data_IF_070026260804
#
_entry.id   IF_070026260804
#
_cell.length_a   1.000
_cell.length_b   1.000
_cell.length_c   1.000
_cell.angle_alpha   90.00
_cell.angle_beta   90.00
_cell.angle_gamma   90.00
#
_symmetry.space_group_name_H-M   'P 1'
#
loop_
_entity.id
_entity.type
_entity.pdbx_description
1 polymer ?
#
# COMPACT_ATOMS: atom_id res chain seq x y z
N UNK A 1 15.46 -18.54 -23.92
CA UNK A 1 16.64 -18.96 -23.57
C UNK A 1 17.71 -18.23 -22.81
N UNK A 2 18.50 -18.49 -21.68
CA UNK A 2 19.06 -18.19 -21.22
C UNK A 2 20.38 -17.25 -21.78
N UNK A 3 20.09 -15.63 -21.81
CA UNK A 3 21.18 -14.79 -22.73
C UNK A 3 22.39 -14.53 -21.44
N UNK A 4 23.47 -14.21 -21.48
CA UNK A 4 24.16 -13.50 -20.25
C UNK A 4 23.94 -12.00 -20.59
N UNK A 5 24.01 -11.42 -18.88
CA UNK A 5 23.59 -9.98 -18.80
C UNK A 5 24.45 -9.08 -19.82
N UNK A 6 25.60 -9.46 -19.98
CA UNK A 6 26.53 -8.86 -20.73
C UNK A 6 25.94 -8.77 -22.21
N UNK A 7 25.22 -9.81 -23.07
CA UNK A 7 25.03 -9.86 -24.74
C UNK A 7 23.77 -9.39 -24.90
N UNK A 8 23.11 -8.83 -23.58
CA UNK A 8 21.60 -8.29 -24.05
C UNK A 8 21.69 -7.04 -24.45
N UNK A 9 20.81 -6.32 -25.41
CA UNK A 9 21.19 -5.28 -25.75
C UNK A 9 20.10 -4.15 -25.05
N UNK A 10 18.90 -4.73 -24.53
CA UNK A 10 17.91 -4.57 -23.77
C UNK A 10 18.18 -3.76 -22.57
N UNK A 11 17.14 -2.58 -22.41
CA UNK A 11 17.38 -2.06 -20.87
C UNK A 11 17.08 -2.72 -19.98
N UNK A 12 17.93 -3.09 -19.25
CA UNK A 12 17.36 -4.39 -17.77
C UNK A 12 18.20 -3.87 -16.99
N UNK A 13 16.89 -3.22 -15.78
CA UNK A 13 17.39 -3.20 -14.37
C UNK A 13 17.16 -4.29 -13.29
N UNK A 14 18.52 -5.06 -12.99
CA UNK A 14 18.22 -6.22 -11.86
C UNK A 14 18.45 -5.43 -10.21
N UNK A 15 17.36 -6.30 -9.86
CA UNK A 15 17.65 -5.70 -7.53
C UNK A 15 17.63 -7.08 -7.56
N UNK A 16 18.89 -7.27 -6.61
CA UNK A 16 18.98 -8.85 -5.84
C UNK A 16 18.44 -8.12 -4.62
N UNK A 17 17.92 -9.11 -4.33
CA UNK A 17 17.42 -8.89 -2.42
C UNK A 17 17.65 -8.83 -1.61
N UNK A 18 19.03 -9.89 -1.80
CA UNK A 18 19.84 -9.73 -0.98
C UNK A 18 20.82 -8.43 -0.13
N UNK A 19 20.76 -7.84 -1.50
CA UNK A 19 21.39 -6.19 -0.78
C UNK A 19 20.25 -5.11 -0.40
N UNK A 20 18.99 -5.65 -0.29
CA UNK A 20 18.09 -4.51 0.14
C UNK A 20 17.98 -5.43 1.90
N UNK A 21 17.52 -4.43 2.85
CA UNK A 21 17.36 -4.46 4.19
C UNK A 21 15.89 -5.27 4.29
N UNK A 22 15.54 -6.34 3.59
CA UNK A 22 13.95 -6.89 3.76
C UNK A 22 13.75 -6.78 4.87
N UNK A 23 14.21 -6.70 5.70
CA UNK A 23 13.54 -6.77 7.30
C UNK A 23 13.03 -5.88 8.35
N UNK A 24 12.84 -4.75 6.71
CA UNK A 24 12.32 -3.38 7.58
C UNK A 24 10.99 -2.73 6.27
N UNK A 25 10.88 -4.06 5.25
CA UNK A 25 10.09 -3.53 4.33
C UNK A 25 9.17 -4.28 4.37
N UNK A 26 7.28 -3.87 4.48
CA UNK A 26 6.27 -4.61 4.72
C UNK A 26 6.12 -5.31 3.06
N UNK A 27 6.41 -4.81 1.75
CA UNK A 27 6.11 -5.41 0.59
C UNK A 27 7.22 -5.40 -0.32
N UNK A 28 7.56 -5.97 -1.49
CA UNK A 28 8.07 -6.00 -2.76
C UNK A 28 7.94 -4.65 -3.09
N UNK A 29 7.14 -3.92 -3.24
CA UNK A 29 6.85 -3.08 -3.97
C UNK A 29 7.72 -1.58 -3.47
N UNK A 30 7.83 -1.73 -1.25
CA UNK A 30 8.77 -0.59 -0.90
C UNK A 30 9.72 -1.00 -1.47
N UNK A 31 10.56 -2.66 -1.75
CA UNK A 31 11.98 -2.45 -1.71
C UNK A 31 12.05 -1.99 -2.87
N UNK A 32 11.41 -2.25 -4.03
CA UNK A 32 11.82 -1.75 -5.33
C UNK A 32 11.72 -0.29 -5.44
N UNK A 33 11.31 0.44 -4.36
CA UNK A 33 11.15 1.79 -4.80
C UNK A 33 12.41 2.39 -4.64
N UNK A 34 13.28 3.34 -5.75
CA UNK A 34 14.01 3.86 -5.70
C UNK A 34 15.65 3.16 -6.18
N UNK A 35 15.25 1.66 -6.49
CA UNK A 35 16.36 0.65 -6.77
C UNK A 35 16.08 0.35 -8.26
N UNK A 36 15.63 0.27 -8.73
CA UNK A 36 15.93 0.21 -10.48
C UNK A 36 15.12 1.12 -11.65
N UNK A 37 16.47 1.91 -12.19
CA UNK A 37 16.06 2.91 -13.00
C UNK A 37 15.38 2.48 -13.99
N UNK A 38 14.22 3.97 -13.98
CA UNK A 38 13.39 4.05 -15.23
C UNK A 38 12.07 3.33 -14.59
N UNK A 39 12.31 2.61 -13.50
CA UNK A 39 11.12 2.36 -12.24
C UNK A 39 10.64 3.17 -11.75
N UNK A 40 9.27 3.92 -11.78
CA UNK A 40 8.53 4.96 -10.55
C UNK A 40 7.70 3.98 -10.53
N UNK A 41 8.01 3.63 -8.78
CA UNK A 41 7.06 3.31 -7.82
C UNK A 41 6.12 3.95 -6.60
N UNK A 42 5.06 4.38 -7.16
CA UNK A 42 4.13 5.35 -6.40
C UNK A 42 3.34 4.51 -5.45
N UNK A 43 3.51 4.83 -4.29
CA UNK A 43 2.55 4.15 -2.80
C UNK A 43 1.31 5.45 -3.11
N UNK A 44 0.35 4.51 -3.43
CA UNK A 44 -1.37 5.30 -3.31
C UNK A 44 -1.83 5.85 -1.77
N UNK A 45 -1.56 4.91 -0.96
CA UNK A 45 -1.65 4.69 0.29
C UNK A 45 -0.50 4.69 1.70
N UNK A 46 0.13 4.74 2.42
CA UNK A 46 0.73 4.41 3.26
C UNK A 46 0.69 3.62 4.36
N UNK A 47 -0.97 3.56 4.27
CA UNK A 47 -1.60 2.26 5.21
C UNK A 47 -0.64 0.48 5.09
N UNK A 48 -1.06 -0.02 6.22
CA UNK A 48 0.27 -1.41 5.93
C UNK A 48 -0.71 -2.21 4.90
N UNK A 49 0.17 -2.41 3.69
CA UNK A 49 0.26 -3.55 3.02
C UNK A 49 -0.77 -2.73 1.79
N UNK A 50 -0.91 -1.65 1.62
CA UNK A 50 -1.36 -0.02 0.68
C UNK A 50 -0.73 -0.53 -0.66
N UNK A 51 -1.50 -0.28 -1.75
CA UNK A 51 -1.87 -0.26 -3.19
C UNK A 51 0.00 0.82 -3.34
N UNK A 52 0.46 -0.15 -4.31
CA UNK A 52 1.54 0.85 -5.18
C UNK A 52 1.40 0.51 -6.55
N UNK A 53 1.34 1.40 -7.23
CA UNK A 53 1.39 1.85 -8.64
C UNK A 53 2.97 1.65 -9.59
N UNK A 54 2.96 1.14 -10.21
CA UNK A 54 4.20 0.69 -11.05
C UNK A 54 4.03 1.32 -12.49
N UNK A 55 5.51 1.86 -13.04
CA UNK A 55 5.24 2.65 -14.15
C UNK A 55 6.52 2.45 -14.41
N UNK A 56 6.87 2.31 -16.03
CA UNK A 56 8.10 2.11 -16.56
C UNK A 56 7.82 3.14 -17.71
N UNK A 57 8.86 4.09 -17.66
CA UNK A 57 9.27 5.15 -18.11
C UNK A 57 8.00 6.16 -18.55
N UNK A 58 7.11 5.72 -17.91
CA UNK A 58 5.87 6.72 -18.16
C UNK A 58 4.12 5.99 -18.43
N UNK A 59 3.51 6.84 -18.56
CA UNK A 59 2.43 6.46 -18.82
C UNK A 59 2.20 6.43 -20.34
N UNK A 60 1.31 5.08 -21.24
CA UNK A 60 1.47 4.76 -21.93
C UNK A 60 0.37 5.15 -22.40
N UNK A 61 -0.61 5.23 -21.63
CA UNK A 61 -2.19 4.93 -22.18
C UNK A 61 -2.96 5.71 -20.85
N UNK A 62 -3.90 6.57 -21.24
CA UNK A 62 -5.06 7.86 -20.63
C UNK A 62 -5.89 6.95 -19.94
N UNK A 63 -6.32 5.56 -19.92
CA UNK A 63 -6.86 4.63 -18.57
C UNK A 63 -5.65 4.13 -17.64
N UNK A 64 -5.86 4.66 -16.62
CA UNK A 64 -5.28 4.37 -15.53
C UNK A 64 -5.02 2.79 -14.81
N UNK A 65 -5.58 1.88 -15.56
CA UNK A 65 -5.87 0.37 -15.17
C UNK A 65 -5.05 -0.13 -16.47
N UNK A 66 -4.73 0.73 -17.95
CA UNK A 66 -3.87 0.13 -18.96
C UNK A 66 -2.45 -0.11 -19.12
N UNK A 67 -2.03 0.99 -17.98
CA UNK A 67 -0.21 1.61 -17.47
C UNK A 67 -0.08 0.74 -16.25
N UNK A 68 -0.42 -0.25 -16.07
CA UNK A 68 0.66 -1.10 -15.49
C UNK A 68 1.58 -2.03 -15.97
N UNK A 69 2.75 -2.24 -15.65
CA UNK A 69 3.72 -3.45 -16.18
C UNK A 69 2.97 -5.07 -16.14
N UNK A 70 3.47 -6.21 -17.11
CA UNK A 70 3.09 -7.10 -16.46
C UNK A 70 4.02 -7.84 -15.71
N UNK A 71 3.55 -8.54 -14.67
CA UNK A 71 4.44 -9.39 -13.76
C UNK A 71 4.50 -10.48 -13.40
N UNK A 72 5.28 -11.20 -13.46
CA UNK A 72 5.93 -12.65 -13.78
C UNK A 72 6.43 -13.25 -12.44
N UNK A 73 5.95 -14.17 -12.34
CA UNK A 73 6.64 -15.48 -10.96
C UNK A 73 6.89 -16.43 -11.46
N UNK A 74 8.37 -16.75 -11.33
CA UNK A 74 9.26 -17.36 -12.11
C UNK A 74 8.67 -17.94 -13.59
N UNK A 75 8.65 -17.76 -14.04
CA UNK A 75 8.38 -17.71 -15.66
C UNK A 75 6.67 -17.48 -15.74
N UNK A 76 5.67 -17.54 -14.30
CA UNK A 76 4.34 -17.54 -14.74
C UNK A 76 3.88 -16.14 -14.93
N UNK A 77 3.17 -15.70 -15.70
CA UNK A 77 2.27 -14.16 -15.33
C UNK A 77 0.96 -14.31 -14.71
N UNK A 78 1.18 -13.26 -13.77
CA UNK A 78 0.24 -13.08 -12.97
C UNK A 78 -0.67 -12.23 -12.82
N UNK A 79 -2.12 -11.80 -13.10
CA UNK A 79 -2.74 -11.35 -13.47
C UNK A 79 -3.66 -10.29 -11.57
N UNK A 80 -3.45 -9.32 -11.67
CA UNK A 80 -4.20 -8.55 -10.78
C UNK A 80 -5.24 -8.44 -10.67
N UNK A 81 -6.75 -8.89 -10.16
CA UNK A 81 -7.89 -9.47 -9.97
C UNK A 81 -8.75 -8.01 -10.08
N UNK A 82 -8.51 -6.62 -10.12
CA UNK A 82 -8.77 -5.67 -9.19
C UNK A 82 -9.13 -5.55 -7.89
N UNK A 83 -9.32 -4.46 -7.61
CA UNK A 83 -9.76 -4.19 -6.19
C UNK A 83 -11.85 -4.54 -6.11
N UNK A 84 -11.59 -5.17 -4.30
CA UNK A 84 -13.33 -5.43 -4.41
C UNK A 84 -13.40 -3.89 -3.83
N UNK A 85 -14.43 -2.92 -4.18
CA UNK A 85 -15.26 -2.32 -4.00
C UNK A 85 -16.39 -2.18 -3.61
N UNK A 86 -16.47 -1.88 -2.15
CA UNK A 86 -18.22 -1.98 -1.93
C UNK A 86 -19.20 -0.42 -2.28
N UNK A 87 -18.62 0.06 -2.83
CA UNK A 87 -19.16 1.37 -3.77
C UNK A 87 -19.85 2.19 -2.26
N UNK A 88 -19.17 1.92 -1.21
CA UNK A 88 -19.01 2.83 0.12
C UNK A 88 -18.40 3.47 0.04
N UNK A 89 -19.09 5.25 0.74
CA UNK A 89 -17.92 6.58 0.91
C UNK A 89 -17.11 6.17 1.92
N UNK A 90 -17.18 5.64 2.89
CA UNK A 90 -16.08 4.67 4.02
C UNK A 90 -15.19 3.97 3.72
N UNK A 91 -15.07 3.05 2.58
CA UNK A 91 -14.06 2.08 2.28
C UNK A 91 -12.87 2.59 2.10
N UNK A 92 -12.31 2.02 3.16
CA UNK A 92 -10.31 2.58 2.88
C UNK A 92 -9.80 1.12 2.00
N UNK A 93 -10.95 0.45 0.74
CA UNK A 93 -10.34 -0.64 -0.15
C UNK A 93 -8.89 -0.54 -0.29
N UNK A 94 -8.58 -1.78 0.06
CA UNK A 94 -7.45 -2.44 0.01
C UNK A 94 -7.62 -2.88 -1.67
N UNK A 95 -6.69 -2.31 -2.83
CA UNK A 95 -6.76 -2.61 -3.96
C UNK A 95 -5.84 -3.79 -3.67
N UNK A 96 -5.74 -4.63 -5.00
CA UNK A 96 -5.21 -6.16 -5.03
C UNK A 96 -3.64 -5.48 -4.93
N UNK A 97 -2.41 -5.43 -4.12
CA UNK A 97 -1.66 -5.57 -4.33
C UNK A 97 -0.59 -6.83 -4.66
N UNK A 98 -0.43 -7.66 -6.03
CA UNK A 98 0.12 -8.76 -6.44
C UNK A 98 1.31 -8.72 -5.23
N UNK A 99 2.41 -7.88 -5.20
CA UNK A 99 3.20 -8.05 -4.47
C UNK A 99 3.71 -8.24 -3.42
N UNK A 100 2.61 -7.67 -2.57
CA UNK A 100 2.08 -7.67 -1.36
C UNK A 100 1.89 -9.39 -0.37
N UNK A 101 1.35 -10.08 -1.42
CA UNK A 101 1.31 -11.46 -1.77
C UNK A 101 2.49 -12.46 -1.44
N UNK A 102 3.50 -11.66 -2.04
CA UNK A 102 4.22 -12.55 -1.98
C UNK A 102 5.77 -11.78 -0.88
N UNK A 103 6.34 -13.23 0.01
CA UNK A 103 7.79 -12.91 1.20
C UNK A 103 8.78 -12.30 0.30
N UNK A 104 9.25 -10.87 0.54
CA UNK A 104 10.15 -10.45 0.47
C UNK A 104 11.49 -11.23 0.66
N UNK A 105 11.61 -12.47 1.61
CA UNK A 105 12.70 -13.20 2.51
C UNK A 105 12.90 -14.38 1.01
N UNK A 106 11.79 -14.65 0.37
CA UNK A 106 12.04 -16.28 -0.92
C UNK A 106 11.87 -15.06 -1.79
N UNK A 107 12.47 -14.00 -2.53
CA UNK A 107 12.91 -13.20 -4.10
C UNK A 107 14.26 -13.53 -3.66
N UNK A 108 14.96 -14.13 -4.68
CA UNK A 108 16.11 -14.13 -4.82
C UNK A 108 16.35 -12.62 -6.00
N UNK A 109 16.00 -12.64 -6.93
CA UNK A 109 15.91 -11.00 -7.86
C UNK A 109 14.94 -10.79 -7.90
N UNK A 110 14.52 -9.36 -8.39
CA UNK A 110 13.81 -8.82 -9.45
C UNK A 110 14.49 -8.05 -10.53
N UNK A 111 14.13 -8.40 -11.75
CA UNK A 111 14.55 -7.31 -13.26
C UNK A 111 13.17 -7.24 -13.93
N UNK A 112 13.46 -6.09 -14.34
CA UNK A 112 12.66 -4.62 -14.97
C UNK A 112 13.37 -4.41 -16.25
N UNK A 113 12.14 -5.46 -17.54
CA UNK A 113 12.21 -4.89 -18.96
C UNK A 113 11.30 -3.78 -19.70
N UNK A 114 12.55 -3.02 -20.05
CA UNK A 114 11.97 -1.48 -20.23
C UNK A 114 11.88 -1.30 -21.92
N UNK A 115 12.58 -2.37 -22.78
CA UNK A 115 13.01 -1.85 -23.88
C UNK A 115 11.80 -2.87 -24.82
N UNK A 116 10.81 -2.55 -25.69
CA UNK A 116 10.26 -3.56 -26.50
C UNK A 116 10.67 -4.89 -27.43
N UNK A 117 11.41 -5.03 -27.98
CA UNK A 117 12.72 -5.96 -27.68
C UNK A 117 13.01 -6.92 -26.66
N UNK A 118 13.27 -6.48 -24.94
CA UNK A 118 13.45 -7.49 -24.33
C UNK A 118 11.70 -8.02 -23.83
N UNK A 119 11.08 -7.11 -24.24
CA UNK A 119 9.11 -7.58 -23.66
C UNK A 119 8.76 -8.24 -24.81
N UNK A 120 9.15 -8.39 -26.13
CA UNK A 120 8.15 -8.79 -27.18
C UNK A 120 7.77 -10.24 -26.82
N UNK A 121 9.31 -11.14 -26.42
CA UNK A 121 8.78 -12.67 -26.09
C UNK A 121 7.56 -12.88 -25.15
N UNK A 122 6.27 -11.69 -24.80
CA UNK A 122 5.65 -11.55 -23.16
C UNK A 122 4.23 -11.32 -24.59
N UNK A 123 4.27 -10.37 -25.71
CA UNK A 123 3.26 -10.56 -26.37
C UNK A 123 2.65 -8.79 -25.87
N UNK A 124 1.54 -8.85 -26.51
CA UNK A 124 0.85 -7.20 -26.54
C UNK A 124 0.70 -6.98 -24.69
N UNK A 125 0.51 -7.58 -23.74
CA UNK A 125 0.43 -7.35 -22.56
C UNK A 125 1.48 -6.59 -21.80
N UNK A 126 2.90 -6.76 -22.56
CA UNK A 126 3.94 -6.41 -22.04
C UNK A 126 4.15 -5.32 -22.79
N UNK A 127 3.14 -4.01 -23.51
CA UNK A 127 3.61 -3.10 -23.72
C UNK A 127 4.09 -2.09 -23.05
N UNK A 128 3.36 -2.03 -21.41
CA UNK A 128 4.26 -1.03 -20.66
C UNK A 128 4.70 -1.35 -20.23
N UNK A 129 6.02 -2.67 -20.04
CA UNK A 129 7.21 -3.35 -19.46
C UNK A 129 7.06 -4.97 -18.72
N UNK A 130 7.86 -4.86 -18.37
CA UNK A 130 8.11 -6.56 -17.44
C UNK A 130 8.55 -6.35 -16.15
N UNK A 131 7.84 -6.97 -14.96
CA UNK A 131 8.26 -6.83 -14.20
C UNK A 131 8.73 -8.60 -13.66
N UNK A 132 9.73 -9.39 -13.49
CA UNK A 132 10.13 -10.86 -13.50
C UNK A 132 11.00 -10.84 -11.98
N UNK A 133 9.51 -11.48 -11.33
CA UNK A 133 10.23 -12.04 -10.18
C UNK A 133 10.92 -13.32 -10.25
N UNK A 134 12.14 -13.40 -9.92
CA UNK A 134 12.88 -14.59 -9.67
C UNK A 134 12.60 -15.09 -7.99
N UNK A 135 12.23 -16.31 -7.73
CA UNK A 135 12.09 -16.55 -5.71
C UNK A 135 13.48 -17.81 -5.64
N UNK A 136 13.77 -17.57 -4.48
CA UNK A 136 15.00 -18.80 -4.15
C UNK A 136 14.50 -19.85 -4.62
N UNK A 137 15.45 -20.57 -4.67
CA UNK A 137 15.09 -22.22 -4.54
C UNK A 137 16.07 -23.27 -4.21
N UNK A 138 16.05 -24.44 -3.92
CA UNK A 138 16.62 -25.65 -3.37
C UNK A 138 18.26 -25.55 -3.89
N UNK A 139 19.09 -25.75 -2.90
CA UNK A 139 20.34 -26.12 -3.62
C UNK A 139 20.87 -27.18 -3.34
N UNK A 140 22.01 -27.76 -3.61
CA UNK A 140 22.55 -29.10 -3.38
C UNK A 140 23.60 -28.75 -1.77
N UNK A 141 23.20 -29.51 -1.08
CA UNK A 141 23.96 -29.77 0.14
C UNK A 141 23.13 -30.72 1.29
N UNK A 142 23.90 -30.68 2.44
CA UNK A 142 22.66 -31.31 3.56
C UNK A 142 21.71 -30.15 4.07
N UNK A 143 20.78 -30.60 4.42
CA UNK A 143 20.02 -29.92 5.20
C UNK A 143 20.28 -28.40 5.41
N UNK A 144 20.02 -27.20 5.67
CA UNK A 144 20.30 -26.04 6.24
C UNK A 144 18.61 -25.32 6.47
N UNK A 145 18.64 -25.42 7.67
CA UNK A 145 17.87 -24.77 8.63
C UNK A 145 18.17 -23.20 8.54
N UNK A 146 17.26 -22.15 8.30
CA UNK A 146 17.29 -20.52 8.37
C UNK A 146 16.55 -19.98 9.14
N UNK A 147 15.95 -19.42 10.19
CA UNK A 147 15.62 -18.48 10.61
C UNK A 147 15.53 -17.27 10.88
N UNK A 148 15.13 -16.32 10.13
CA UNK A 148 15.51 -14.31 10.69
C UNK A 148 13.99 -14.35 11.10
N UNK A 149 14.31 -13.67 12.52
CA UNK A 149 13.22 -12.49 12.63
C UNK A 149 13.54 -10.89 12.97
N UNK A 150 12.74 -10.31 12.50
CA UNK A 150 12.60 -8.63 12.92
C UNK A 150 11.36 -8.32 13.51
N UNK A 151 11.59 -7.17 14.68
CA UNK A 151 10.93 -6.32 15.47
C UNK A 151 11.10 -5.54 14.96
N UNK A 152 9.89 -4.04 14.79
CA UNK A 152 10.66 -2.64 14.76
C UNK A 152 9.38 -1.58 15.27
N UNK A 153 8.85 -0.36 15.51
CA UNK A 153 8.59 0.83 16.04
C UNK A 153 8.20 1.43 14.86
N UNK A 154 7.20 2.05 14.46
CA UNK A 154 6.70 3.21 13.59
C UNK A 154 6.06 4.17 13.94
N UNK A 155 6.54 5.13 14.01
CA UNK A 155 5.84 6.11 14.19
C UNK A 155 5.63 7.45 12.77
N UNK A 156 4.84 8.26 13.17
CA UNK A 156 4.43 9.97 12.10
C UNK A 156 5.74 10.33 12.16
N UNK A 157 6.45 10.47 11.17
CA UNK A 157 8.41 11.31 10.78
C UNK A 157 7.60 12.79 10.91
N UNK A 158 6.79 12.92 10.61
CA UNK A 158 6.43 14.63 10.36
C UNK A 158 4.44 14.57 10.25
N UNK A 159 4.44 15.60 10.70
CA UNK A 159 2.60 15.78 10.88
C UNK A 159 2.67 17.14 10.42
N UNK A 160 1.14 17.53 9.84
CA UNK A 160 1.89 19.08 9.23
C UNK A 160 1.13 19.59 10.99
N UNK A 161 1.73 20.87 10.99
CA UNK A 161 1.10 21.83 12.24
C UNK A 161 0.17 22.36 11.91
N UNK A 162 -0.99 21.91 12.90
CA UNK A 162 -2.41 22.29 12.53
C UNK A 162 -2.72 23.54 13.79
N UNK A 163 -3.76 24.48 12.92
CA UNK A 163 -4.04 25.80 14.17
C UNK A 163 -4.38 24.96 15.41
N UNK A 164 -4.48 25.39 16.38
CA UNK A 164 -4.91 25.30 17.98
C UNK A 164 -6.22 25.45 17.94
N UNK A 165 -6.87 25.45 19.07
CA UNK A 165 -8.16 25.87 19.37
C UNK A 165 -8.11 27.56 19.33
N UNK A 166 -7.33 27.92 20.18
CA UNK A 166 -7.44 29.65 20.22
C UNK A 166 -6.56 29.93 18.77
N UNK A 167 -5.88 29.33 17.97
CA UNK A 167 -5.45 29.83 16.54
C UNK A 167 -7.14 29.69 15.59
N UNK A 168 -7.90 28.90 15.77
CA UNK A 168 -8.76 28.30 14.82
C UNK A 168 -10.08 29.16 15.41
N UNK A 169 -9.92 29.58 16.32
CA UNK A 169 -11.03 30.64 17.01
C UNK A 169 -10.81 31.96 16.42
N UNK A 170 -9.34 32.71 16.27
CA UNK A 170 -9.27 33.55 15.97
C UNK A 170 -9.23 33.46 14.29
N UNK A 171 -9.23 32.33 13.79
CA UNK A 171 -8.78 32.63 12.23
C UNK A 171 -10.49 32.71 11.68
N UNK A 172 -11.23 31.91 12.61
CA UNK A 172 -12.86 32.05 12.33
C UNK A 172 -13.11 33.01 12.62
N UNK A 173 -13.05 33.86 13.80
CA UNK A 173 -13.21 35.03 13.89
C UNK A 173 -12.99 36.02 12.39
N UNK A 174 -11.79 36.25 12.23
CA UNK A 174 -11.22 37.23 11.38
C UNK A 174 -12.08 36.90 10.21
N UNK A 175 -12.17 35.51 9.40
CA UNK A 175 -12.90 35.12 8.50
C UNK A 175 -14.57 35.62 8.44
N UNK A 176 -15.06 35.36 9.19
CA UNK A 176 -16.75 36.05 9.57
C UNK A 176 -16.36 37.65 9.40
N UNK A 177 -15.22 38.44 10.26
CA UNK A 177 -15.44 40.03 9.95
C UNK A 177 -15.10 40.19 8.64
N UNK A 178 -14.40 39.26 7.19
CA UNK A 178 -13.34 39.37 6.82
C UNK A 178 -14.84 39.99 5.48
N UNK A 179 -15.65 38.40 5.52
CA UNK A 179 -17.64 38.54 5.00
C UNK A 179 -17.91 39.26 5.28
N UNK A 180 -18.27 39.57 6.41
CA UNK A 180 -19.22 40.85 7.05
C UNK A 180 -18.69 41.81 6.07
N UNK A 181 -17.38 42.58 6.00
CA UNK A 181 -17.06 44.03 5.58
C UNK A 181 -17.44 43.60 3.85
N UNK A 182 -17.17 42.19 3.21
CA UNK A 182 -17.04 42.14 2.38
C UNK A 182 -18.57 42.60 1.72
N UNK A 183 -19.49 42.00 2.59
CA UNK A 183 -20.69 41.92 1.93
C UNK A 183 -22.04 43.03 2.24
N UNK A 184 -21.01 43.65 2.88
CA UNK A 184 -21.43 45.17 3.53
C UNK A 184 -20.45 46.42 2.52
N UNK A 185 -19.63 46.07 1.70
CA UNK A 185 -19.09 46.86 1.05
C UNK A 185 -17.72 47.90 2.04
N UNK A 186 -17.66 47.06 3.47
CA UNK A 186 -16.66 48.01 4.03
C UNK A 186 -15.11 48.57 3.81
N UNK A 187 -14.42 49.13 3.67
CA UNK A 187 -13.26 49.25 3.61
C UNK A 187 -13.35 48.91 2.05
N UNK A 188 -11.53 48.28 2.15
CA UNK A 188 -11.55 47.96 0.83
C UNK A 188 -12.54 47.28 0.01
N UNK A 189 -13.51 47.13 -0.02
CA UNK A 189 -14.85 45.86 -0.84
C UNK A 189 -15.53 47.32 -0.77
N UNK A 190 -15.50 48.56 -0.77
CA UNK A 190 -16.69 49.45 -0.85
C UNK A 190 -16.96 51.27 -0.53
N UNK A 191 -15.29 50.86 -0.01
CA UNK A 191 -15.40 52.25 0.79
C UNK A 191 -15.72 52.55 2.00
N UNK A 192 -17.01 51.85 2.40
CA UNK A 192 -17.96 52.32 3.92
C UNK A 192 -17.19 52.40 4.94
N UNK A 193 -17.25 53.16 5.75
CA UNK A 193 -16.98 53.21 7.47
C UNK A 193 -17.44 51.68 8.04
N UNK A 194 -16.67 51.14 8.87
CA UNK A 194 -16.85 49.96 9.29
C UNK A 194 -18.06 50.42 11.05
N UNK A 195 -17.84 51.81 11.23
CA UNK A 195 -18.70 52.64 12.00
C UNK A 195 -20.35 53.35 11.87
N UNK A 196 -20.53 53.12 10.17
CA UNK A 196 -21.67 53.66 9.53
C UNK A 196 -22.82 52.77 10.28
N UNK A 197 -23.63 53.45 11.08
CA UNK A 197 -25.13 52.70 11.97
C UNK A 197 -25.87 52.31 10.39
N UNK A 198 -25.69 51.96 9.49
CA UNK A 198 -26.63 51.60 8.46
C UNK A 198 -26.20 50.13 8.75
N UNK A 199 -24.80 49.47 8.80
CA UNK A 199 -24.87 48.71 8.46
C UNK A 199 -25.48 47.50 9.71
N UNK A 200 -25.18 46.17 9.36
CA UNK A 200 -26.03 45.12 10.22
C UNK A 200 -24.47 45.20 11.56
N UNK A 201 -25.08 44.96 13.07
CA UNK A 201 -23.77 44.57 13.56
C UNK A 201 -23.20 42.93 13.24
N UNK A 202 -21.75 43.40 13.26
CA UNK A 202 -20.78 42.07 12.65
C UNK A 202 -21.37 41.33 14.62
N UNK A 203 -21.35 40.09 14.38
CA UNK A 203 -21.50 39.23 15.51
C UNK A 203 -20.16 38.03 15.23
N UNK A 204 -19.64 38.27 16.26
CA UNK A 204 -17.78 36.93 15.93
C UNK A 204 -18.65 35.51 16.66
N UNK A 205 -18.70 34.71 15.79
CA UNK A 205 -18.61 33.14 16.34
C UNK A 205 -17.68 33.20 17.87
N UNK A 206 -16.61 33.60 18.30
CA UNK A 206 -15.96 33.46 19.62
C UNK A 206 -15.77 34.82 20.20
N UNK A 207 -15.84 34.71 21.70
CA UNK A 207 -15.37 35.92 22.30
C UNK A 207 -14.02 35.92 22.60
N UNK A 208 -13.42 37.26 22.60
CA UNK A 208 -12.05 37.29 23.45
C UNK A 208 -12.00 36.02 24.67
N UNK A 209 -12.80 36.07 25.24
CA UNK A 209 -12.32 35.43 26.98
C UNK A 209 -12.32 33.79 26.25
N UNK A 210 -12.88 33.24 25.20
CA UNK A 210 -13.52 32.31 24.83
C UNK A 210 -12.10 31.64 23.91
N UNK A 211 -10.98 32.78 23.13
CA UNK A 211 -9.86 32.81 23.12
C UNK A 211 -8.85 32.48 22.93
N UNK A 212 -8.60 33.40 24.88
CA UNK A 212 -8.08 33.35 25.37
C UNK A 212 -7.86 32.10 26.33
N UNK A 213 -8.85 31.60 26.62
CA UNK A 213 -8.99 30.28 27.32
C UNK A 213 -10.18 28.78 26.57
N UNK A 214 -9.94 28.56 25.90
CA UNK A 214 -10.25 27.39 24.90
C UNK A 214 -11.01 26.52 25.65
N UNK A 215 -12.33 25.96 26.02
CA UNK A 215 -12.64 25.02 27.17
C UNK A 215 -12.26 23.26 26.67
N UNK A 216 -11.57 23.55 25.35
CA UNK A 216 -11.62 22.33 24.59
C UNK A 216 -10.40 22.38 23.66
N UNK A 217 -9.15 21.69 23.88
CA UNK A 217 -8.32 21.91 22.49
C UNK A 217 -7.52 20.70 22.24
N UNK A 218 -8.12 19.91 21.11
CA UNK A 218 -8.41 18.43 20.38
C UNK A 218 -7.43 18.76 19.85
N UNK A 219 -6.29 17.98 19.55
CA UNK A 219 -4.93 17.70 19.12
C UNK A 219 -5.72 16.18 17.90
N UNK A 220 -6.51 16.30 16.70
CA UNK A 220 -7.29 15.24 16.08
C UNK A 220 -6.49 14.31 15.50
N UNK A 221 -5.26 15.04 14.95
CA UNK A 221 -4.18 13.88 14.67
C UNK A 221 -3.59 12.65 15.78
N UNK A 222 -3.60 13.10 17.12
CA UNK A 222 -3.21 12.60 17.79
C UNK A 222 -4.03 11.85 18.44
N UNK A 223 -4.91 12.08 18.49
CA UNK A 223 -6.43 11.33 19.15
C UNK A 223 -6.60 9.81 17.61
N UNK A 224 -6.38 10.32 16.93
CA UNK A 224 -6.28 8.55 15.66
C UNK A 224 -5.18 8.30 15.77
N UNK A 225 -3.93 8.39 15.73
CA UNK A 225 -2.62 8.09 16.12
C UNK A 225 -2.10 7.17 16.87
N UNK A 226 -1.36 6.48 16.60
CA UNK A 226 -0.51 5.60 17.28
C UNK A 226 0.93 5.18 17.28
N UNK A 227 1.86 4.77 18.12
CA UNK A 227 2.80 4.04 17.68
C UNK A 227 2.36 2.49 16.97
N UNK A 228 2.85 2.57 15.49
CA UNK A 228 2.92 1.27 15.07
C UNK A 228 3.70 0.29 15.02
N UNK A 229 3.72 -1.44 15.46
CA UNK A 229 4.75 -2.48 15.93
C UNK A 229 4.34 -3.42 14.45
N UNK A 230 5.43 -3.42 14.32
CA UNK A 230 5.83 -4.82 13.04
C UNK A 230 6.83 -6.00 14.07
N UNK A 231 6.33 -6.88 13.17
CA UNK A 231 6.77 -7.96 13.49
C UNK A 231 7.22 -8.84 12.13
N UNK A 232 8.31 -9.40 11.56
CA UNK A 232 8.32 -10.75 10.68
C UNK A 232 8.82 -11.84 11.56
N UNK A 233 8.86 -12.66 10.76
CA UNK A 233 9.07 -13.97 11.27
C UNK A 233 9.24 -14.98 10.33
N UNK A 234 10.69 -15.94 9.61
CA UNK A 234 10.87 -16.50 8.62
C UNK A 234 11.59 -17.85 8.78
N UNK A 235 10.97 -18.59 8.49
CA UNK A 235 11.58 -20.31 8.47
C UNK A 235 11.91 -20.77 7.24
N UNK A 236 13.04 -20.99 6.88
CA UNK A 236 13.15 -21.36 5.81
C UNK A 236 13.98 -23.02 5.94
N UNK A 237 13.45 -24.20 5.02
CA UNK A 237 14.25 -25.06 4.96
C UNK A 237 15.09 -25.35 3.54
N UNK A 238 16.14 -25.49 3.27
CA UNK A 238 16.89 -26.01 2.03
C UNK A 238 18.49 -27.31 1.94
N UNK A 239 17.89 -27.76 0.80
CA UNK A 239 18.87 -29.19 1.01
C UNK A 239 19.17 -29.73 -0.72
N UNK A 240 19.54 -30.76 -0.69
CA UNK A 240 19.34 -31.36 -1.91
C UNK A 240 20.57 -32.31 -2.27
N UNK A 241 20.33 -32.76 -2.95
CA UNK A 241 21.60 -33.53 -4.03
C UNK A 241 21.69 -33.15 -5.40
N UNK A 242 22.47 -33.42 -6.20
CA UNK A 242 23.28 -33.35 -7.73
C UNK A 242 21.14 -33.72 -8.76
N UNK A 243 20.67 -34.86 -8.01
CA UNK A 243 19.31 -34.49 -8.83
C UNK A 243 18.26 -34.38 -8.17
N UNK A 244 17.78 -34.11 -6.66
CA UNK A 244 17.00 -33.44 -5.80
C UNK A 244 17.38 -32.14 -5.19
N UNK A 245 16.16 -30.75 -5.46
CA UNK A 245 16.70 -29.76 -4.63
C UNK A 245 15.35 -29.05 -4.14
N UNK A 246 15.47 -28.90 -2.65
CA UNK A 246 14.65 -27.87 -2.07
C UNK A 246 14.55 -27.14 -1.32
N UNK A 247 13.38 -26.42 -1.37
CA UNK A 247 13.58 -25.16 -0.66
C UNK A 247 11.96 -25.22 0.00
N UNK A 248 11.68 -25.07 1.19
CA UNK A 248 10.62 -25.29 2.05
C UNK A 248 10.99 -23.68 2.91
N UNK A 249 9.67 -22.84 2.70
CA UNK A 249 9.70 -21.36 3.67
C UNK A 249 8.21 -20.86 4.60
N UNK A 250 8.38 -20.94 5.41
CA UNK A 250 7.05 -20.24 5.92
C UNK A 250 7.03 -18.66 6.72
N UNK A 251 6.04 -18.11 6.79
CA UNK A 251 6.67 -16.27 7.03
C UNK A 251 5.22 -16.32 7.61
N UNK A 252 5.37 -16.00 8.76
CA UNK A 252 4.39 -15.20 9.19
C UNK A 252 5.00 -13.16 9.70
N UNK A 253 3.76 -12.62 9.17
CA UNK A 253 4.01 -11.13 9.17
C UNK A 253 3.19 -9.89 9.60
N UNK A 254 3.51 -9.33 11.09
CA UNK A 254 2.31 -8.53 11.56
C UNK A 254 3.08 -7.25 11.29
N UNK A 255 2.01 -5.85 11.16
CA UNK A 255 1.74 -4.53 11.04
C UNK A 255 1.06 -3.55 11.52
N UNK A 256 1.20 -3.19 12.65
CA UNK A 256 -0.07 -2.01 12.89
C UNK A 256 0.40 -0.85 12.59
N UNK A 257 -0.49 -0.19 11.59
CA UNK A 257 -0.40 1.13 11.20
C UNK A 257 -0.20 2.22 12.25
N UNK A 258 0.28 3.23 11.94
CA UNK A 258 0.61 4.56 12.44
C UNK A 258 -1.10 5.34 13.19
N UNK A 259 -2.27 4.78 11.60
CA UNK A 259 -3.23 5.11 12.61
C UNK A 259 -4.08 3.90 13.21
N UNK A 260 -4.68 4.15 14.42
CA UNK A 260 -5.56 2.67 14.84
C UNK A 260 -6.06 2.75 14.43
N UNK A 261 -6.63 1.14 14.46
CA UNK A 261 -7.49 0.38 13.90
C UNK A 261 -7.00 0.00 12.33
N UNK A 262 -5.74 0.28 12.07
CA UNK A 262 -4.95 0.15 10.74
C UNK A 262 -4.21 -0.64 10.67
N UNK A 263 -4.24 -1.95 10.24
CA UNK A 263 -3.05 -3.26 10.24
C UNK A 263 -2.77 -4.10 9.34
N UNK A 264 -1.96 -4.99 9.06
CA UNK A 264 -2.28 -5.95 8.23
C UNK A 264 -1.13 -7.20 8.74
N UNK A 265 -2.01 -8.48 8.82
CA UNK A 265 -1.33 -9.76 9.08
C UNK A 265 -0.99 -10.68 7.76
N UNK A 266 -0.05 -11.09 7.65
CA UNK A 266 0.21 -11.94 6.52
C UNK A 266 0.83 -13.28 6.63
N UNK A 267 0.51 -14.40 6.00
CA UNK A 267 0.67 -16.02 6.47
C UNK A 267 0.86 -16.50 4.93
N UNK A 268 1.96 -16.50 4.92
CA UNK A 268 2.67 -17.40 3.69
C UNK A 268 3.60 -19.17 3.70
N UNK A 269 2.98 -19.58 2.67
CA UNK A 269 3.78 -21.14 2.68
C UNK A 269 4.37 -21.04 1.70
N UNK A 270 5.40 -21.58 1.30
CA UNK A 270 6.20 -21.87 0.10
C UNK A 270 7.14 -22.96 0.34
N UNK A 271 6.92 -24.05 -0.87
CA UNK A 271 7.43 -25.11 -0.76
C UNK A 271 8.36 -24.96 -2.45
N UNK A 272 9.43 -25.39 -3.27
CA UNK A 272 10.14 -25.63 -4.28
C UNK A 272 10.92 -26.86 -4.55
N UNK A 273 10.74 -27.44 -5.25
CA UNK A 273 10.71 -28.95 -5.32
C UNK A 273 11.60 -28.36 -7.02
N UNK A 274 13.37 -29.02 -7.25
CA UNK A 274 13.48 -29.22 -8.45
C UNK A 274 14.25 -30.67 -8.51
N UNK A 275 13.61 -31.64 -9.84
CA UNK A 275 13.91 -33.23 -9.65
C UNK A 275 14.82 -33.18 -11.15
N UNK A 276 15.69 -33.69 -11.20
CA UNK A 276 16.28 -34.25 -12.51
C UNK A 276 16.30 -35.57 -12.08
N UNK A 277 15.47 -36.04 -13.39
CA UNK A 277 14.62 -37.52 -13.64
C UNK A 277 15.84 -38.43 -14.19
N UNK A 278 16.53 -37.43 -15.33
CA UNK A 278 17.65 -38.11 -15.83
C UNK A 278 18.50 -37.42 -16.47
N UNK A 279 19.78 -37.61 -17.33
CA UNK A 279 20.42 -36.72 -17.81
C UNK A 279 19.67 -35.82 -18.90
N UNK A 280 18.47 -36.46 -19.53
CA UNK A 280 17.55 -35.77 -20.45
C UNK A 280 17.03 -34.91 -20.08
N UNK A 281 16.16 -35.20 -18.88
CA UNK A 281 14.56 -35.00 -18.20
C UNK A 281 15.24 -34.42 -16.84
N UNK A 282 14.31 -32.82 -16.61
CA UNK A 282 13.89 -32.06 -15.40
C UNK A 282 12.97 -31.92 -14.88
N UNK A 283 12.23 -31.74 -14.22
CA UNK A 283 11.06 -31.42 -13.72
C UNK A 283 11.04 -30.11 -12.50
N UNK A 284 10.36 -29.43 -12.40
CA UNK A 284 10.23 -28.39 -10.48
C UNK A 284 8.94 -27.81 -10.66
N UNK A 285 8.60 -28.01 -9.72
CA UNK A 285 7.12 -27.68 -8.47
C UNK A 285 7.53 -26.50 -8.13
N UNK A 286 7.15 -25.51 -8.39
CA UNK A 286 6.71 -24.13 -7.06
C UNK A 286 5.10 -23.98 -6.76
N UNK A 287 5.03 -23.99 -5.65
CA UNK A 287 3.83 -23.70 -4.57
C UNK A 287 4.27 -22.51 -3.63
N UNK A 288 3.65 -21.34 -3.86
CA UNK A 288 3.31 -20.26 -2.95
C UNK A 288 1.86 -20.69 -2.42
N UNK A 289 1.16 -20.62 -1.46
CA UNK A 289 0.16 -19.84 -0.41
C UNK A 289 -0.14 -18.96 0.42
N UNK A 290 -0.74 -17.89 0.08
CA UNK A 290 -0.30 -17.19 0.82
C UNK A 290 -1.78 -16.31 1.44
N UNK A 291 -1.82 -15.94 2.87
CA UNK A 291 -3.60 -15.58 3.62
C UNK A 291 -2.83 -13.90 4.02
N UNK A 292 -3.54 -12.87 2.97
CA UNK A 292 -3.47 -11.22 3.79
C UNK A 292 -4.83 -11.04 4.72
N UNK A 293 -4.28 -10.64 6.12
CA UNK A 293 -5.56 -10.05 6.60
C UNK A 293 -5.36 -8.42 7.04
N UNK A 294 -6.20 -7.64 6.22
CA UNK A 294 -6.13 -6.34 6.28
C UNK A 294 -7.05 -5.32 7.30
N UNK A 295 -6.66 -4.60 8.14
CA UNK A 295 -7.74 -3.91 9.42
C UNK A 295 -7.48 -2.47 8.38
N UNK A 296 -8.58 -1.97 7.76
CA UNK A 296 -8.68 -0.72 6.75
C UNK A 296 -9.05 0.05 7.68
N UNK A 297 -8.99 1.59 7.67
CA UNK A 297 -9.38 2.99 7.74
C UNK A 297 -9.84 3.56 6.72
N UNK A 298 -11.16 4.17 6.36
CA UNK A 298 -11.67 4.98 5.65
C UNK A 298 -10.36 5.93 5.38
N UNK A 299 -10.19 6.10 3.81
CA UNK A 299 -9.26 7.16 3.24
C UNK A 299 -10.18 7.99 2.30
N UNK A 300 -11.28 7.98 2.48
CA UNK A 300 -12.09 9.03 1.36
C UNK A 300 -11.60 8.39 -0.04
N UNK A 301 -12.90 7.95 -0.62
CA UNK A 301 -12.82 7.76 -1.96
C UNK A 301 -13.25 9.41 -3.34
N UNK A 302 -13.18 8.52 -3.74
CA UNK A 302 -13.14 10.22 -5.32
C UNK A 302 -14.70 10.66 -4.80
N UNK A 303 -15.49 10.35 -4.62
CA UNK A 303 -16.93 11.23 -4.26
C UNK A 303 -17.00 11.42 -3.08
N UNK A 304 -16.81 11.24 -2.15
CA UNK A 304 -16.46 12.30 -0.82
C UNK A 304 -15.52 11.95 0.03
N UNK A 305 -14.29 13.04 -0.68
CA UNK A 305 -12.81 12.88 0.04
C UNK A 305 -12.89 13.03 1.17
N UNK A 306 -13.78 14.07 1.67
CA UNK A 306 -14.20 14.67 3.50
C UNK A 306 -14.75 13.14 4.27
N UNK A 307 -14.79 11.80 3.90
CA UNK A 307 -15.19 10.54 4.66
C UNK A 307 -13.49 10.39 4.93
N UNK A 308 -12.53 10.85 4.55
CA UNK A 308 -11.43 10.29 4.59
C UNK A 308 -11.05 10.62 6.51
N UNK A 309 -10.31 9.53 7.10
CA UNK A 309 -9.77 10.08 8.73
C UNK A 309 -9.27 11.23 8.63
N UNK A 310 -8.11 10.84 7.73
CA UNK A 310 -6.65 11.69 7.73
C UNK A 310 -7.28 13.54 7.39
N UNK A 311 -8.14 13.23 6.00
CA UNK A 311 -8.89 14.43 5.69
C UNK A 311 -9.42 15.41 6.75
N UNK A 312 -10.62 14.51 7.44
CA UNK A 312 -11.16 14.43 8.82
C UNK A 312 -10.75 15.46 9.92
N UNK A 313 -9.27 14.59 10.24
CA UNK A 313 -8.35 14.89 11.30
C UNK A 313 -7.61 16.40 10.79
N UNK A 314 -7.58 16.43 9.95
CA UNK A 314 -6.66 17.73 9.37
C UNK A 314 -8.00 19.42 9.85
N UNK A 315 -9.33 18.83 9.44
CA UNK A 315 -10.23 19.96 9.12
C UNK A 315 -11.51 20.44 10.21
N UNK A 316 -10.96 19.00 10.96
CA UNK A 316 -12.37 19.29 12.33
C UNK A 316 -12.05 20.17 13.46
N UNK A 317 -12.61 20.63 13.88
CA UNK A 317 -12.88 21.67 14.70
C UNK A 317 -12.06 21.56 16.02
N UNK A 318 -10.66 22.11 16.52
CA UNK A 318 -10.25 21.78 17.67
C UNK A 318 -10.80 22.35 18.99
N UNK A 319 -11.52 22.70 18.49
CA UNK A 319 -12.11 23.57 20.01
C UNK A 319 -12.96 22.56 20.41
N UNK A 320 -13.58 21.68 19.72
CA UNK A 320 -14.54 20.39 20.05
C UNK A 320 -14.25 19.45 21.22
N UNK A 321 -14.75 18.80 21.64
CA UNK A 321 -14.15 17.90 22.60
C UNK A 321 -14.33 16.85 21.77
N UNK A 322 -13.78 15.74 21.78
CA UNK A 322 -14.19 14.28 21.24
C UNK A 322 -15.55 13.76 21.44
N UNK A 323 -16.30 14.07 22.18
CA UNK A 323 -17.49 13.81 23.03
C UNK A 323 -18.00 14.78 23.28
N UNK A 324 -19.47 14.84 23.13
CA UNK A 324 -20.35 15.63 23.85
C UNK A 324 -20.64 15.40 25.31
N UNK A 325 -21.62 16.55 26.23
CA UNK A 325 -22.31 16.28 27.27
C UNK A 325 -22.73 14.40 27.42
N UNK A 326 -23.70 14.21 26.16
CA UNK A 326 -24.32 12.86 26.28
C UNK A 326 -23.63 11.96 26.11
N UNK A 327 -22.29 11.80 25.71
CA UNK A 327 -21.22 10.61 25.55
C UNK A 327 -21.33 10.38 23.59
N UNK A 328 -22.27 10.99 23.25
CA UNK A 328 -22.35 10.88 21.45
C UNK A 328 -20.98 11.62 20.96
N UNK A 329 -20.37 11.82 19.81
CA UNK A 329 -19.61 11.98 18.71
C UNK A 329 -19.90 13.34 18.59
N UNK A 330 -19.08 14.71 19.06
CA UNK A 330 -18.77 15.78 18.86
C UNK A 330 -19.21 16.13 17.25
N UNK A 331 -20.62 16.92 16.52
CA UNK A 331 -20.49 17.24 15.42
C UNK A 331 -20.21 18.54 15.41
N UNK A 332 -19.40 18.59 14.00
CA UNK A 332 -18.65 20.04 14.08
C UNK A 332 -20.17 20.95 12.95
N UNK A 333 -21.02 21.80 13.65
CA UNK A 333 -22.14 22.60 12.94
C UNK A 333 -21.74 23.09 12.03
N UNK A 334 -20.75 23.62 11.92
CA UNK A 334 -20.69 24.54 10.83
C UNK A 334 -19.54 23.94 9.26
N UNK A 335 -19.69 23.01 9.55
CA UNK A 335 -18.94 21.47 8.58
C UNK A 335 -19.84 20.61 8.89
N UNK A 336 -20.99 20.22 8.71
CA UNK A 336 -21.88 19.29 9.05
C UNK A 336 -21.71 17.97 8.18
N UNK A 337 -21.01 18.24 6.74
CA UNK A 337 -19.99 17.13 6.00
C UNK A 337 -19.24 16.12 6.13
N UNK A 338 -18.35 17.18 7.54
CA UNK A 338 -17.02 16.82 7.94
C UNK A 338 -17.58 15.83 9.17
N UNK A 339 -16.99 14.03 8.83
CA UNK A 339 -17.53 13.21 10.41
C UNK A 339 -16.74 13.61 11.59
N UNK A 340 -16.98 13.44 12.57
CA UNK A 340 -16.04 13.04 13.82
C UNK A 340 -14.78 12.24 13.30
N UNK A 341 -13.43 12.51 13.45
CA UNK A 341 -12.48 11.47 13.11
C UNK A 341 -12.19 10.63 13.76
N UNK A 342 -12.54 10.67 15.40
CA UNK A 342 -12.44 9.71 15.93
C UNK A 342 -13.58 8.61 15.83
N UNK A 343 -15.12 8.91 15.01
CA UNK A 343 -16.07 8.11 15.24
C UNK A 343 -15.92 7.16 13.55
N UNK A 344 -14.82 7.66 12.87
CA UNK A 344 -13.93 6.77 11.89
C UNK A 344 -13.71 5.13 12.27
N UNK A 345 -12.97 5.41 13.22
CA UNK A 345 -12.40 4.05 14.03
C UNK A 345 -13.16 3.41 14.36
N UNK A 346 -15.03 3.41 14.44
CA UNK A 346 -15.71 2.84 14.57
C UNK A 346 -16.02 1.93 13.61
N UNK A 347 -15.96 1.99 12.25
CA UNK A 347 -15.85 1.28 11.08
C UNK A 347 -14.75 0.34 11.14
N UNK A 348 -15.90 -0.68 10.93
CA UNK A 348 -15.22 -2.09 10.96
C UNK A 348 -14.95 -2.36 9.25
N UNK A 349 -13.78 -2.51 8.54
CA UNK A 349 -13.40 -2.60 7.44
C UNK A 349 -12.53 -3.74 7.01
N UNK A 350 -12.94 -4.89 6.90
CA UNK A 350 -11.50 -6.34 7.03
C UNK A 350 -11.46 -6.39 5.40
N UNK A 351 -10.26 -6.67 5.16
CA UNK A 351 -10.26 -7.60 3.96
C UNK A 351 -9.16 -8.53 4.21
N UNK A 352 -9.96 -10.07 3.63
CA UNK A 352 -8.95 -11.11 3.76
C UNK A 352 -8.65 -11.63 2.28
N UNK A 353 -7.19 -11.65 1.84
CA UNK A 353 -7.53 -12.51 0.64
C UNK A 353 -5.92 -13.35 0.97
N UNK A 354 -6.65 -14.63 0.33
CA UNK A 354 -6.25 -15.85 0.27
C UNK A 354 -5.73 -15.62 -1.54
N UNK A 355 -4.26 -16.37 -1.77
CA UNK A 355 -3.78 -16.40 -3.08
C UNK A 355 -2.96 -17.97 -2.90
N UNK A 356 -3.54 -19.00 -3.94
CA UNK A 356 -2.06 -19.68 -4.44
C UNK A 356 -2.06 -19.49 -5.37
N UNK A 357 -0.29 -20.02 -5.80
CA UNK A 357 0.15 -19.82 -6.72
C UNK A 357 1.04 -21.03 -7.04
N UNK A 358 0.32 -21.96 -8.24
CA UNK A 358 1.23 -23.20 -8.56
C UNK A 358 1.75 -23.19 -9.39
N UNK A 359 3.24 -23.17 -9.90
CA UNK A 359 3.64 -23.94 -11.36
C UNK A 359 4.54 -25.36 -11.37
N UNK A 360 3.92 -25.82 -12.44
CA UNK A 360 5.24 -26.79 -12.59
C UNK A 360 5.63 -26.80 -14.10
N UNK A 361 7.13 -27.16 -14.25
CA UNK A 361 7.67 -26.78 -15.50
C UNK A 361 8.52 -28.30 -15.67
N UNK A 362 8.41 -29.06 -16.95
CA UNK A 362 9.30 -30.04 -17.51
C UNK A 362 9.92 -29.48 -18.41
N UNK A 363 11.36 -29.56 -18.35
CA UNK A 363 12.16 -29.37 -19.12
C UNK A 363 13.31 -31.27 -20.06
N UNK A 364 13.06 -31.20 -21.66
CA UNK A 364 13.50 -32.21 -21.80
C UNK A 364 14.74 -32.14 -22.98
N UNK A 365 15.74 -32.41 -22.67
CA UNK A 365 16.89 -32.12 -23.98
C UNK A 365 17.11 -33.77 -24.64
N UNK A 366 16.12 -33.79 -25.14
CA UNK A 366 16.70 -34.99 -26.37
C UNK A 366 17.70 -35.00 -26.62
N UNK A 367 18.59 -33.89 -27.69
CA UNK A 367 20.21 -34.00 -28.45
C UNK A 367 20.65 -32.89 -27.60
N UNK A 368 22.05 -32.75 -27.90
CA UNK A 368 22.65 -31.16 -27.59
C UNK A 368 21.96 -30.63 -28.61
N UNK A 369 21.94 -29.55 -27.73
CA UNK A 369 21.73 -27.93 -28.14
C UNK A 369 20.07 -27.95 -28.37
N UNK A 370 19.01 -28.78 -28.14
CA UNK A 370 17.57 -28.71 -28.35
C UNK A 370 17.29 -29.08 -26.82
N UNK A 371 16.33 -27.70 -25.91
CA UNK A 371 15.95 -27.66 -25.18
C UNK A 371 13.90 -27.39 -25.34
N UNK A 372 13.78 -28.18 -24.92
CA UNK A 372 12.40 -28.36 -24.93
C UNK A 372 11.60 -28.27 -23.38
N UNK A 373 10.92 -26.90 -23.25
CA UNK A 373 10.18 -26.72 -22.28
C UNK A 373 8.78 -26.36 -22.28
N UNK A 374 8.21 -26.73 -20.84
CA UNK A 374 6.66 -27.05 -20.79
C UNK A 374 6.36 -26.41 -19.43
N UNK A 375 5.35 -25.03 -18.90
CA UNK A 375 5.46 -24.41 -17.93
C UNK A 375 3.97 -25.05 -17.81
N UNK A 376 3.33 -25.01 -16.48
CA UNK A 376 1.79 -25.29 -16.65
C UNK A 376 1.78 -24.35 -15.12
N UNK A 377 0.88 -23.69 -15.25
CA UNK A 377 0.58 -22.80 -13.85
C UNK A 377 -0.51 -22.78 -13.29
N UNK A 378 -1.46 -22.34 -12.20
CA UNK A 378 -2.40 -22.43 -11.91
C UNK A 378 -2.21 -20.73 -10.76
N UNK A 379 -2.89 -20.06 -10.84
CA UNK A 379 -3.06 -18.55 -9.86
C UNK A 379 -4.65 -18.40 -9.73
N UNK A 380 -4.78 -18.72 -8.37
CA UNK A 380 -6.30 -18.19 -7.69
C UNK A 380 -5.83 -17.43 -6.69
N UNK A 381 -7.00 -16.35 -6.85
CA UNK A 381 -7.00 -15.35 -5.50
C UNK A 381 -8.52 -15.20 -5.25
N UNK A 382 -8.73 -15.25 -4.22
CA UNK A 382 -10.06 -15.25 -3.46
C UNK A 382 -10.01 -14.03 -2.34
N UNK A 383 -10.93 -13.04 -2.54
CA UNK A 383 -11.10 -12.03 -1.46
C UNK A 383 -12.25 -11.86 -0.96
N UNK A 384 -12.29 -11.58 0.60
CA UNK A 384 -13.50 -11.12 0.90
C UNK A 384 -13.22 -9.91 1.76
N UNK A 385 -14.57 -8.89 1.39
CA UNK A 385 -14.79 -7.86 2.40
C UNK A 385 -15.60 -7.88 3.32
N UNK A 386 -15.18 -7.24 4.54
CA UNK A 386 -16.29 -7.39 5.69
C UNK A 386 -16.46 -5.53 6.09
N UNK A 387 -17.68 -4.68 5.86
CA UNK A 387 -17.59 -3.53 6.18
C UNK A 387 -19.07 -3.68 6.89
N UNK A 388 -18.89 -2.62 8.07
CA UNK A 388 -19.73 -2.87 9.04
C UNK A 388 -19.61 -0.93 9.86
N UNK A 389 -20.59 -0.28 9.10
CA UNK A 389 -21.08 1.32 9.45
C UNK A 389 -21.85 1.31 11.16
#
# INVERSE_FOLDING_TARGET
GTMKKKDMTGAVASVKMDDTPVATVSTVSHALAGKAAGLQVSTISAQPGGQSTFRIRGAASSDKAGNDPLIIIDGFPVNSPGSLDSGNQYSGGNKDNILASINPNDIESIEVLKDASSTAIYGARAGNGVIIVTTKRGKSGAAKVQYSGSASVQQIAKSYEMLDASGFMRATNDYTREQWMRTNGVGIYGGKEATDPSLPALTLPYTDAQIANPANNTNWFDEISRLGFQTSHNLSITGGNDNTKYLVSGNYFNQDGVIKNNGMTRYSLRANLDQKLSKYVKMGINLTATRNEYDNVPLGSGQNENAGILVSAAQFNPALPIRDENGNYSMNSDASFLPNPVSLLDITDKTTQERLLANAFFEVRPIDGLLLKANFGIDRNYQKLKQYL
#
